data_IF_008491523365
#
_entry.id   IF_008491523365
#
_cell.length_a   1.000
_cell.length_b   1.000
_cell.length_c   1.000
_cell.angle_alpha   90.00
_cell.angle_beta   90.00
_cell.angle_gamma   90.00
#
_symmetry.space_group_name_H-M   'P 1'
#
loop_
_entity.id
_entity.type
_entity.pdbx_description
1 polymer ?
#
# COMPACT_ATOMS: atom_id res chain seq x y z
N UNK A 1 15.29 22.11 13.03
CA UNK A 1 16.36 22.63 13.57
C UNK A 1 14.89 23.77 14.27
N UNK A 2 15.31 23.65 15.98
CA UNK A 2 14.67 24.57 16.42
C UNK A 2 15.26 26.15 15.83
N UNK A 3 14.35 27.08 16.05
CA UNK A 3 14.01 28.12 15.37
C UNK A 3 14.53 29.29 16.52
N UNK A 4 15.86 29.19 16.77
CA UNK A 4 16.39 30.48 17.01
C UNK A 4 16.02 31.72 17.10
N UNK A 5 16.17 32.71 17.66
CA UNK A 5 16.34 34.47 17.36
C UNK A 5 17.43 34.73 16.89
N UNK A 6 17.28 35.61 15.79
CA UNK A 6 18.26 35.78 15.14
C UNK A 6 19.48 36.85 15.68
N UNK A 7 18.88 37.60 17.25
CA UNK A 7 20.03 38.30 17.63
C UNK A 7 21.04 37.65 18.55
N UNK A 8 20.49 35.99 18.77
CA UNK A 8 21.32 35.23 19.42
C UNK A 8 22.41 34.50 18.43
N UNK A 9 22.68 34.61 17.15
CA UNK A 9 23.46 33.66 16.35
C UNK A 9 24.54 34.73 15.98
N UNK A 10 25.57 34.46 15.71
CA UNK A 10 26.89 35.03 15.17
C UNK A 10 26.83 35.05 14.04
N UNK A 11 27.55 36.19 13.83
CA UNK A 11 27.67 36.65 11.86
C UNK A 11 28.34 35.33 11.26
N UNK A 12 29.23 34.36 11.87
CA UNK A 12 30.08 33.43 11.25
C UNK A 12 29.03 32.70 11.03
N UNK A 13 28.43 32.50 11.79
CA UNK A 13 26.90 31.15 12.03
C UNK A 13 26.09 31.52 11.00
N UNK A 14 25.48 33.02 10.75
CA UNK A 14 24.95 33.36 9.86
C UNK A 14 25.49 33.25 7.98
N UNK A 15 26.69 33.40 8.53
CA UNK A 15 27.27 33.25 7.21
C UNK A 15 27.53 31.75 6.71
N UNK A 16 27.65 30.66 7.76
CA UNK A 16 27.42 29.12 7.56
C UNK A 16 26.53 28.51 6.90
N UNK A 17 25.60 28.98 7.97
CA UNK A 17 24.11 28.97 7.30
C UNK A 17 23.51 29.20 5.99
N UNK A 18 24.17 30.68 5.19
CA UNK A 18 23.84 30.73 3.84
C UNK A 18 24.60 30.11 2.96
N UNK A 19 25.88 29.63 2.77
CA UNK A 19 26.42 29.13 2.46
C UNK A 19 25.61 28.01 2.39
N UNK A 20 25.56 26.82 3.81
CA UNK A 20 24.68 25.77 2.96
C UNK A 20 23.51 25.87 2.55
N UNK A 21 22.59 26.74 2.66
CA UNK A 21 21.36 26.81 1.86
C UNK A 21 21.83 27.28 0.34
N UNK A 22 22.70 28.19 0.38
CA UNK A 22 23.13 28.02 -1.53
C UNK A 22 23.75 26.72 -1.69
N UNK A 23 24.56 25.93 -1.37
CA UNK A 23 24.82 24.80 -1.82
C UNK A 23 23.17 23.39 -1.56
N UNK A 24 22.58 23.87 -0.86
CA UNK A 24 21.21 23.13 -1.04
C UNK A 24 20.53 23.57 -2.02
N UNK A 25 20.13 24.83 -2.30
CA UNK A 25 19.61 25.29 -3.37
C UNK A 25 20.20 25.03 -4.72
N UNK A 26 21.60 24.45 -4.92
CA UNK A 26 22.15 24.23 -6.51
C UNK A 26 21.63 23.19 -6.50
N UNK A 27 21.85 22.00 -5.21
CA UNK A 27 21.37 20.65 -5.74
C UNK A 27 20.20 20.29 -6.42
N UNK A 28 18.83 21.26 -5.66
CA UNK A 28 18.04 21.21 -6.16
C UNK A 28 17.50 21.64 -7.06
N UNK A 29 18.01 23.10 -7.79
CA UNK A 29 18.31 23.00 -8.92
C UNK A 29 18.49 22.39 -10.03
N UNK A 30 19.35 21.92 -9.72
CA UNK A 30 19.81 20.55 -10.62
C UNK A 30 18.91 19.68 -10.63
N UNK A 31 18.43 18.96 -9.22
CA UNK A 31 17.34 18.12 -9.56
C UNK A 31 16.46 18.48 -10.33
N UNK A 32 15.85 19.90 -10.36
CA UNK A 32 14.55 20.07 -11.06
C UNK A 32 15.20 20.45 -12.03
N UNK A 33 16.15 20.49 -13.12
CA UNK A 33 16.42 20.64 -14.56
C UNK A 33 16.25 19.09 -15.05
N UNK A 34 17.16 18.30 -13.91
CA UNK A 34 16.86 16.46 -14.67
C UNK A 34 15.49 16.12 -14.59
N UNK A 35 14.55 16.69 -13.58
CA UNK A 35 13.40 15.95 -13.71
C UNK A 35 12.52 16.56 -14.71
N UNK A 36 12.54 18.12 -15.35
CA UNK A 36 12.46 18.74 -16.46
C UNK A 36 12.57 17.77 -17.70
N UNK A 37 13.34 17.50 -17.76
CA UNK A 37 14.02 17.19 -18.90
C UNK A 37 13.34 15.42 -19.22
N UNK A 38 13.48 15.13 -17.85
CA UNK A 38 12.65 13.23 -17.95
C UNK A 38 10.97 13.43 -18.06
N UNK A 39 10.56 14.55 -17.55
CA UNK A 39 9.13 14.83 -18.17
C UNK A 39 9.23 15.24 -19.58
N UNK A 40 10.02 15.65 -20.29
CA UNK A 40 9.77 16.57 -21.92
C UNK A 40 9.86 14.87 -22.53
N UNK A 41 11.00 13.96 -22.00
CA UNK A 41 11.10 12.76 -22.77
C UNK A 41 9.25 11.87 -22.86
N UNK A 42 9.02 11.53 -21.63
CA UNK A 42 7.70 10.89 -21.50
C UNK A 42 6.85 11.65 -22.03
N UNK A 43 6.57 13.00 -22.17
CA UNK A 43 5.46 14.01 -22.69
C UNK A 43 5.87 13.40 -24.10
N UNK A 44 7.04 13.20 -25.04
CA UNK A 44 7.18 13.26 -26.29
C UNK A 44 6.58 11.80 -26.46
N UNK A 45 7.23 10.56 -25.88
CA UNK A 45 6.25 9.30 -25.89
C UNK A 45 5.16 9.24 -25.68
N UNK A 46 4.29 10.27 -24.93
CA UNK A 46 3.28 9.64 -24.96
C UNK A 46 2.41 10.66 -26.64
N UNK A 47 3.11 11.57 -26.69
CA UNK A 47 2.51 12.04 -28.11
C UNK A 47 2.85 11.16 -29.06
N UNK A 48 3.72 10.39 -29.06
CA UNK A 48 3.95 9.86 -30.16
C UNK A 48 3.09 9.07 -30.21
N UNK A 49 2.46 8.36 -29.29
CA UNK A 49 1.06 7.15 -28.63
C UNK A 49 -0.33 7.96 -28.87
N UNK A 50 -0.13 8.84 -29.53
CA UNK A 50 -1.29 9.36 -29.54
C UNK A 50 -1.79 10.03 -28.54
N UNK A 51 -1.65 9.62 -27.31
CA UNK A 51 -2.16 9.98 -25.79
C UNK A 51 -2.19 11.51 -25.34
N UNK A 52 -1.53 12.31 -26.30
CA UNK A 52 -1.58 13.67 -25.78
C UNK A 52 -3.12 14.52 -25.47
N UNK A 53 -4.39 14.18 -25.56
CA UNK A 53 -5.08 14.45 -24.81
C UNK A 53 -5.47 13.53 -23.85
N UNK A 54 -4.52 12.79 -23.06
CA UNK A 54 -4.73 12.23 -21.70
C UNK A 54 -3.81 12.88 -21.01
N UNK A 55 -2.77 13.41 -21.78
CA UNK A 55 -2.01 15.03 -20.63
C UNK A 55 -3.00 16.01 -20.29
N UNK A 56 -3.73 16.03 -20.95
CA UNK A 56 -4.42 17.69 -20.81
C UNK A 56 -5.45 17.14 -19.68
N UNK A 57 -6.26 16.09 -20.17
CA UNK A 57 -7.39 15.96 -18.81
C UNK A 57 -6.74 15.22 -17.36
N UNK A 58 -5.43 15.00 -17.32
CA UNK A 58 -4.61 14.74 -15.99
C UNK A 58 -3.82 15.85 -15.42
N UNK A 59 -3.87 16.77 -15.05
CA UNK A 59 -3.09 18.06 -14.75
C UNK A 59 -2.01 18.04 -14.25
N UNK A 60 -0.91 18.13 -14.35
CA UNK A 60 0.26 18.37 -13.71
C UNK A 60 -0.13 18.68 -12.02
N UNK A 61 -0.26 17.86 -11.21
CA UNK A 61 -0.68 18.55 -9.59
C UNK A 61 -2.05 17.78 -9.22
N UNK A 62 -2.63 17.14 -10.14
CA UNK A 62 -3.71 16.20 -9.77
C UNK A 62 -3.20 14.48 -9.22
N UNK A 63 -1.97 15.24 -8.35
CA UNK A 63 -2.01 13.64 -7.36
C UNK A 63 -2.85 13.00 -7.00
N UNK A 64 -2.88 12.00 -6.76
CA UNK A 64 -3.94 10.89 -6.37
C UNK A 64 -4.05 11.71 -4.61
N UNK A 65 -5.38 11.75 -4.34
CA UNK A 65 -5.49 12.77 -3.51
C UNK A 65 -4.43 11.66 -1.83
N UNK A 66 -3.64 12.55 -1.24
CA UNK A 66 -2.60 11.59 -0.28
C UNK A 66 -3.72 11.41 0.64
N UNK A 67 -4.12 10.12 1.24
CA UNK A 67 -5.43 10.08 2.41
C UNK A 67 -6.79 10.27 2.15
N UNK A 68 -7.65 9.99 1.25
CA UNK A 68 -9.04 9.45 2.17
C UNK A 68 -8.75 9.51 3.74
N UNK A 69 -9.40 10.11 4.55
CA UNK A 69 -9.14 9.40 6.11
C UNK A 69 -9.47 8.54 6.33
N UNK A 70 -9.25 7.46 7.08
CA UNK A 70 -9.77 5.59 7.32
C UNK A 70 -10.99 6.33 8.40
N UNK A 71 -12.24 6.38 7.51
CA UNK A 71 -13.42 6.32 8.37
C UNK A 71 -14.27 7.52 7.31
N UNK A 72 -13.70 7.70 5.79
CA UNK A 72 -14.98 8.05 5.17
C UNK A 72 -15.12 6.84 4.59
N UNK A 73 -16.13 6.09 3.95
CA UNK A 73 -17.36 5.35 3.08
C UNK A 73 -16.54 4.34 2.51
N UNK A 74 -15.85 3.77 3.13
CA UNK A 74 -15.29 2.58 2.61
C UNK A 74 -16.18 1.48 3.38
N UNK A 75 -16.98 0.61 2.42
CA UNK A 75 -18.14 -0.06 3.22
C UNK A 75 -17.88 -0.91 4.56
N UNK A 76 -18.60 -0.90 5.45
CA UNK A 76 -18.69 -1.47 6.87
C UNK A 76 -18.03 -3.19 6.67
N UNK A 77 -17.01 -2.81 6.77
CA UNK A 77 -16.32 -4.31 7.14
C UNK A 77 -16.92 -4.98 7.92
N UNK A 78 -17.50 -6.57 7.51
CA UNK A 78 -18.23 -7.58 8.70
C UNK A 78 -16.87 -7.91 9.91
N UNK A 79 -17.78 -7.45 11.24
CA UNK A 79 -17.34 -7.84 11.69
C UNK A 79 -17.49 -9.47 12.87
N UNK A 80 -16.20 -9.92 12.81
CA UNK A 80 -16.44 -11.19 13.01
C UNK A 80 -15.77 -11.41 14.28
N UNK A 81 -16.31 -12.43 15.09
CA UNK A 81 -15.93 -12.72 15.97
C UNK A 81 -14.50 -13.60 16.73
N UNK A 82 -13.66 -14.07 15.75
CA UNK A 82 -12.86 -14.61 15.19
C UNK A 82 -11.86 -13.94 14.23
N UNK A 83 -10.61 -14.29 14.38
CA UNK A 83 -9.83 -13.64 13.08
C UNK A 83 -10.39 -15.01 11.68
N UNK A 84 -9.59 -14.89 10.80
CA UNK A 84 -9.80 -16.19 9.69
C UNK A 84 -9.20 -16.95 10.11
N UNK A 85 -7.97 -16.80 10.73
CA UNK A 85 -6.87 -18.27 10.78
C UNK A 85 -7.68 -18.84 11.95
N UNK A 86 -7.86 -18.54 13.02
CA UNK A 86 -8.50 -19.09 14.29
C UNK A 86 -10.21 -19.87 13.83
N UNK A 87 -10.88 -19.13 12.84
CA UNK A 87 -11.97 -19.86 12.39
C UNK A 87 -11.38 -20.84 11.62
N UNK A 88 -10.65 -21.12 10.30
CA UNK A 88 -10.40 -21.92 9.77
C UNK A 88 -9.37 -23.28 10.62
N UNK A 89 -8.87 -22.63 11.66
CA UNK A 89 -8.10 -23.57 12.32
C UNK A 89 -9.27 -24.64 13.63
N UNK A 90 -10.42 -24.13 14.44
CA UNK A 90 -11.86 -24.37 14.60
C UNK A 90 -12.24 -25.36 13.54
N UNK A 91 -12.26 -25.05 12.35
CA UNK A 91 -12.75 -25.84 11.52
C UNK A 91 -11.86 -27.23 11.07
N UNK A 92 -10.38 -27.16 10.76
CA UNK A 92 -9.97 -27.99 10.26
C UNK A 92 -9.46 -28.76 11.68
N UNK A 93 -9.92 -28.55 12.67
CA UNK A 93 -9.71 -28.95 13.99
C UNK A 93 -10.02 -30.90 14.11
N UNK A 94 -9.02 -31.74 13.51
CA UNK A 94 -9.27 -33.01 13.65
C UNK A 94 -9.66 -33.47 12.38
N UNK A 95 -9.61 -33.14 11.07
CA UNK A 95 -9.98 -33.10 9.41
C UNK A 95 -9.05 -32.46 8.93
N UNK A 96 -9.01 -33.36 7.73
CA UNK A 96 -7.96 -32.36 6.11
C UNK A 96 -9.33 -32.10 5.41
N UNK A 97 -9.45 -31.20 4.55
CA UNK A 97 -10.74 -30.48 3.62
C UNK A 97 -9.41 -29.47 2.69
N UNK A 98 -10.13 -29.65 1.66
CA UNK A 98 -10.07 -28.78 0.48
C UNK A 98 -10.37 -27.58 0.95
N UNK A 99 -9.64 -26.86 0.06
CA UNK A 99 -9.67 -25.40 0.09
C UNK A 99 -11.46 -24.52 -0.16
N UNK A 100 -11.99 -25.25 -1.09
CA UNK A 100 -13.47 -25.25 -1.78
C UNK A 100 -14.35 -25.11 -0.18
N UNK A 101 -14.50 -26.52 0.31
CA UNK A 101 -14.96 -26.68 1.78
C UNK A 101 -14.84 -25.74 2.44
N UNK A 102 -13.13 -25.73 2.91
CA UNK A 102 -13.07 -24.73 4.19
C UNK A 102 -13.43 -23.72 3.81
N UNK A 103 -13.62 -23.27 2.86
CA UNK A 103 -14.43 -21.43 2.19
C UNK A 103 -15.86 -21.87 3.19
N UNK A 104 -16.47 -22.86 2.62
CA UNK A 104 -17.94 -23.01 2.82
C UNK A 104 -18.21 -22.86 4.40
N UNK A 105 -17.82 -23.99 4.97
CA UNK A 105 -17.66 -24.66 5.99
C UNK A 105 -17.14 -23.41 7.12
N UNK A 106 -16.00 -22.55 6.78
CA UNK A 106 -15.78 -21.19 7.91
C UNK A 106 -16.82 -20.52 7.47
N UNK A 107 -17.74 -20.10 6.61
CA UNK A 107 -18.79 -19.08 6.29
C UNK A 107 -20.21 -19.85 7.09
N UNK A 108 -19.90 -21.27 7.14
CA UNK A 108 -21.19 -22.39 7.87
C UNK A 108 -21.15 -21.88 9.34
N UNK A 109 -19.80 -22.26 9.28
CA UNK A 109 -19.28 -21.69 11.16
C UNK A 109 -19.23 -20.26 11.77
N UNK A 110 -19.98 -19.34 10.52
CA UNK A 110 -20.77 -17.76 11.14
C UNK A 110 -19.72 -16.76 10.81
N UNK A 111 -18.29 -17.14 9.91
CA UNK A 111 -17.58 -16.00 9.29
C UNK A 111 -18.31 -15.48 8.53
N UNK A 112 -18.28 -13.52 8.31
CA UNK A 112 -19.12 -13.06 7.37
C UNK A 112 -18.09 -12.77 6.62
N UNK A 113 -18.33 -12.00 5.65
CA UNK A 113 -17.64 -12.06 4.46
C UNK A 113 -17.86 -11.44 3.35
N UNK A 114 -17.79 -10.36 2.75
CA UNK A 114 -18.15 -9.83 1.29
C UNK A 114 -17.61 -9.42 0.12
N UNK A 115 -16.20 -10.09 0.22
CA UNK A 115 -15.00 -10.18 -0.80
C UNK A 115 -15.13 -11.45 -1.83
N UNK A 116 -15.55 -11.54 -3.00
CA UNK A 116 -15.56 -11.94 -4.29
C UNK A 116 -14.65 -12.85 -4.26
N UNK A 117 -13.45 -12.42 -4.07
CA UNK A 117 -12.34 -13.58 -4.09
C UNK A 117 -12.12 -14.24 -2.36
N UNK A 118 -13.04 -14.74 -1.69
CA UNK A 118 -12.91 -15.07 -0.48
C UNK A 118 -11.92 -16.40 -0.48
N UNK A 119 -12.04 -17.58 -1.82
CA UNK A 119 -11.77 -18.48 -1.57
C UNK A 119 -10.14 -18.51 -1.70
N UNK A 120 -9.74 -17.27 -2.75
CA UNK A 120 -8.55 -16.73 -2.62
C UNK A 120 -8.08 -16.57 -0.96
N UNK A 121 -8.38 -15.74 -0.84
CA UNK A 121 -7.77 -15.33 0.79
C UNK A 121 -7.89 -16.89 1.38
N UNK A 122 -8.60 -17.44 1.41
CA UNK A 122 -8.38 -18.54 2.51
C UNK A 122 -6.97 -19.80 2.23
N UNK A 123 -7.19 -19.59 0.62
CA UNK A 123 -5.47 -20.27 0.52
C UNK A 123 -4.81 -19.48 0.55
N UNK A 124 -4.62 -18.18 0.43
CA UNK A 124 -3.57 -17.26 0.71
C UNK A 124 -3.03 -17.59 2.22
N UNK A 125 -3.96 -17.75 3.56
CA UNK A 125 -4.01 -17.95 4.74
C UNK A 125 -3.33 -19.04 5.32
N UNK A 126 -3.88 -20.06 4.53
CA UNK A 126 -3.32 -21.47 4.21
C UNK A 126 -2.00 -21.68 4.11
N UNK A 127 -1.37 -21.13 3.19
CA UNK A 127 0.46 -20.88 2.61
C UNK A 127 0.60 -19.94 3.37
N UNK A 128 0.71 -18.87 3.79
CA UNK A 128 1.11 -18.43 4.90
C UNK A 128 1.39 -18.55 6.24
N UNK A 129 0.53 -18.92 6.85
CA UNK A 129 0.09 -19.95 7.97
C UNK A 129 0.66 -20.80 8.53
N UNK A 130 1.67 -20.58 9.74
CA UNK A 130 2.88 -21.98 10.30
C UNK A 130 1.40 -22.88 10.95
N UNK A 131 0.65 -22.57 11.18
CA UNK A 131 -0.32 -23.48 11.98
C UNK A 131 -1.40 -24.39 11.02
N UNK A 132 -1.16 -24.28 9.60
CA UNK A 132 -1.49 -25.15 8.64
C UNK A 132 -0.57 -25.94 8.10
N UNK A 133 -0.65 -27.11 7.41
CA UNK A 133 0.23 -28.16 7.01
C UNK A 133 -0.81 -28.73 5.50
N UNK A 134 0.27 -28.53 4.29
CA UNK A 134 -0.68 -29.14 3.13
C UNK A 134 -0.10 -30.89 3.66
N UNK A 135 -1.59 -31.55 2.81
CA UNK A 135 -1.64 -33.12 3.35
C UNK A 135 -0.88 -33.34 1.90
N UNK A 136 -1.79 -33.32 0.72
CA UNK A 136 -2.02 -33.43 -0.55
C UNK A 136 -1.86 -31.80 -1.79
N UNK A 137 -2.03 -32.23 -2.74
CA UNK A 137 -2.52 -30.89 -3.58
C UNK A 137 -3.79 -30.17 -3.12
N UNK A 138 -3.84 -29.03 -2.83
CA UNK A 138 -5.45 -28.77 -2.04
C UNK A 138 -5.75 -29.26 -1.35
N UNK A 139 -5.22 -30.04 -0.25
CA UNK A 139 -5.79 -30.31 1.38
C UNK A 139 -4.73 -30.23 2.00
N UNK A 140 -5.22 -29.30 2.88
CA UNK A 140 -4.88 -28.75 4.60
C UNK A 140 -5.31 -29.39 5.47
N UNK A 141 -4.63 -29.04 6.89
CA UNK A 141 -4.82 -29.65 8.08
C UNK A 141 -3.99 -28.70 9.23
N UNK A 142 -4.74 -28.94 10.03
CA UNK A 142 -3.90 -28.26 11.58
C UNK A 142 -2.73 -28.92 11.49
N UNK A 143 -1.49 -28.28 11.90
CA UNK A 143 -0.29 -29.00 12.12
C UNK A 143 -0.59 -29.07 14.09
#
# INVERSE_FOLDING_TARGET
MAKRTLASVSVTELKAEINRRKKRIHTLVRKRNRLVQQLQQIDTEIEAEGGAEFVRMSPAGAGRKRGRPVGSGGGKRPRNDANLADSMASVLSGKTMGVTELSEAVQKAGYRTTSPNFRTIVNQTLIKDKRFKRVERGLYTVK
#
